data_IF_196039190512
#
_entry.id   IF_196039190512
#
_cell.length_a   1.000
_cell.length_b   1.000
_cell.length_c   1.000
_cell.angle_alpha   90.00
_cell.angle_beta   90.00
_cell.angle_gamma   90.00
#
_symmetry.space_group_name_H-M   'P 1'
#
loop_
_entity.id
_entity.type
_entity.pdbx_description
1 polymer ?
#
# COMPACT_ATOMS: atom_id res chain seq x y z
N UNK A 1 15.45 8.45 1.08
CA UNK A 1 14.21 7.82 1.86
C UNK A 1 14.17 7.12 0.22
N UNK A 2 12.69 6.11 -0.30
CA UNK A 2 12.56 5.92 -1.62
C UNK A 2 11.86 7.16 -1.93
N UNK A 3 12.05 7.24 -3.89
CA UNK A 3 11.68 8.51 -4.46
C UNK A 3 9.76 7.99 -4.66
N UNK A 4 8.84 8.63 -3.99
CA UNK A 4 7.30 8.45 -4.56
C UNK A 4 7.43 8.46 -6.01
N UNK A 5 6.90 7.44 -6.83
CA UNK A 5 6.57 6.99 -8.24
C UNK A 5 5.11 8.08 -8.74
N UNK A 6 5.00 8.10 -10.01
CA UNK A 6 4.11 9.53 -10.20
C UNK A 6 2.90 9.05 -11.31
N UNK A 7 2.95 7.71 -11.35
CA UNK A 7 2.07 6.88 -12.32
C UNK A 7 1.04 6.47 -11.84
N UNK A 8 0.71 5.99 -10.99
CA UNK A 8 -0.31 5.59 -9.97
C UNK A 8 -0.63 6.58 -8.98
N UNK A 9 -1.77 7.30 -8.82
CA UNK A 9 -1.91 7.95 -7.57
C UNK A 9 -2.88 7.21 -6.48
N UNK A 10 -2.32 7.05 -5.13
CA UNK A 10 -2.33 6.49 -3.94
C UNK A 10 -3.41 7.00 -3.64
N UNK A 11 -4.36 5.98 -3.13
CA UNK A 11 -5.39 5.92 -2.96
C UNK A 11 -6.08 5.25 -1.70
N UNK A 12 -6.12 4.98 -0.39
CA UNK A 12 -5.91 4.35 0.74
C UNK A 12 -7.51 3.85 1.29
N UNK A 13 -7.66 2.83 1.01
CA UNK A 13 -9.14 2.17 1.27
C UNK A 13 -9.48 2.63 2.83
N UNK A 14 -11.04 2.94 3.07
CA UNK A 14 -11.58 3.48 4.56
C UNK A 14 -11.73 2.51 5.11
N UNK A 15 -11.57 2.43 6.38
CA UNK A 15 -11.54 1.67 7.87
C UNK A 15 -12.12 2.66 8.72
N UNK A 16 -13.03 2.37 9.62
CA UNK A 16 -13.51 3.04 10.67
C UNK A 16 -13.15 2.02 11.63
N UNK A 17 -12.75 3.19 13.19
CA UNK A 17 -12.38 2.88 14.32
C UNK A 17 -13.45 3.07 15.02
N UNK A 18 -13.69 2.39 16.78
CA UNK A 18 -14.29 3.00 17.51
C UNK A 18 -13.22 3.58 18.96
N UNK A 19 -13.61 4.77 19.36
CA UNK A 19 -12.91 5.12 19.98
C UNK A 19 -13.96 5.62 21.30
N UNK A 20 -13.98 4.89 22.38
CA UNK A 20 -14.74 4.50 23.54
C UNK A 20 -14.43 5.35 24.76
N UNK A 21 -15.16 6.41 25.56
CA UNK A 21 -15.18 6.65 26.14
C UNK A 21 -15.91 6.45 27.71
N UNK A 22 -15.78 6.36 29.06
CA UNK A 22 -16.56 5.93 29.81
C UNK A 22 -17.88 7.01 29.89
N UNK A 23 -17.44 8.34 29.19
CA UNK A 23 -18.84 9.41 29.67
C UNK A 23 -19.34 9.96 28.28
N UNK A 24 -19.21 8.98 26.74
CA UNK A 24 -19.45 9.81 26.04
C UNK A 24 -19.84 7.66 25.18
N UNK A 25 -19.78 6.93 25.26
CA UNK A 25 -19.85 6.07 24.66
C UNK A 25 -18.52 5.72 23.85
N UNK A 26 -18.48 4.66 22.52
CA UNK A 26 -18.00 4.92 21.25
C UNK A 26 -18.65 5.98 20.10
N UNK A 27 -17.47 6.37 19.88
CA UNK A 27 -17.52 7.33 18.80
C UNK A 27 -16.57 7.04 17.20
N UNK A 28 -17.36 7.28 16.65
CA UNK A 28 -16.92 6.25 15.05
C UNK A 28 -15.33 7.19 14.75
N UNK A 29 -14.45 7.03 14.57
CA UNK A 29 -13.05 7.65 13.16
C UNK A 29 -13.47 6.97 12.36
N UNK A 30 -13.35 7.69 11.14
CA UNK A 30 -13.30 7.00 9.79
C UNK A 30 -11.92 7.42 9.53
N UNK A 31 -10.74 6.35 9.71
CA UNK A 31 -9.56 5.97 9.15
C UNK A 31 -9.41 5.69 7.47
N UNK A 32 -8.01 5.18 7.26
CA UNK A 32 -7.51 4.62 6.46
C UNK A 32 -6.65 3.77 6.43
N UNK A 33 -6.48 2.68 6.03
CA UNK A 33 -5.07 1.85 5.70
C UNK A 33 -4.46 2.11 4.65
N UNK A 34 -3.37 1.18 4.66
CA UNK A 34 -1.90 1.56 3.69
C UNK A 34 -1.52 0.38 3.68
N UNK A 35 -0.85 -0.16 2.34
CA UNK A 35 -0.18 -1.35 1.99
C UNK A 35 1.12 -1.68 2.50
N UNK A 36 1.65 -1.94 2.70
CA UNK A 36 3.23 -2.28 3.03
C UNK A 36 3.52 -2.27 1.84
N UNK A 37 5.19 -1.57 1.72
CA UNK A 37 5.69 -0.95 0.82
C UNK A 37 6.42 -2.14 0.22
N UNK A 38 6.32 -3.50 0.45
CA UNK A 38 7.24 -4.41 -0.38
C UNK A 38 6.24 -5.03 -1.00
N UNK A 39 5.09 -4.54 -1.12
CA UNK A 39 3.93 -4.73 -2.05
C UNK A 39 4.25 -3.91 -3.46
N UNK A 40 4.82 -2.93 -3.26
CA UNK A 40 4.58 -1.87 -4.36
C UNK A 40 5.63 -2.27 -5.38
N UNK A 41 5.19 -1.63 -6.41
CA UNK A 41 5.64 -1.62 -8.05
C UNK A 41 6.80 -0.73 -7.69
N UNK A 42 8.31 -0.99 -7.74
CA UNK A 42 9.25 -0.31 -7.63
C UNK A 42 10.03 -0.63 -9.13
N UNK A 43 10.55 0.53 -9.43
CA UNK A 43 11.04 1.07 -10.86
C UNK A 43 11.94 1.90 -11.09
N UNK A 44 12.64 1.88 -12.41
CA UNK A 44 13.53 2.76 -12.45
C UNK A 44 13.12 3.33 -13.72
N UNK A 45 13.94 4.46 -14.24
CA UNK A 45 13.82 4.84 -15.77
C UNK A 45 13.45 3.57 -16.64
N UNK A 46 12.63 4.39 -17.37
CA UNK A 46 11.38 4.30 -18.92
C UNK A 46 10.77 2.83 -18.22
N UNK A 47 10.06 2.82 -16.77
CA UNK A 47 9.57 1.26 -16.23
C UNK A 47 10.38 0.74 -15.68
N UNK A 48 11.82 0.17 -15.96
CA UNK A 48 12.24 -0.74 -15.75
C UNK A 48 12.30 -1.29 -14.86
N UNK A 49 12.12 -2.72 -14.01
CA UNK A 49 11.77 -2.89 -12.60
C UNK A 49 13.23 -2.56 -11.69
N UNK A 50 12.97 -2.24 -10.65
CA UNK A 50 14.06 -2.29 -9.86
C UNK A 50 14.22 -3.34 -8.89
N UNK A 51 12.94 -3.95 -8.54
CA UNK A 51 12.87 -4.97 -7.97
C UNK A 51 12.02 -6.25 -8.44
N UNK A 52 12.38 -7.13 -9.01
CA UNK A 52 11.85 -8.76 -9.43
C UNK A 52 11.87 -9.92 -8.70
N UNK A 53 11.52 -10.73 -9.28
CA UNK A 53 11.93 -12.04 -8.79
C UNK A 53 12.96 -12.28 -8.53
N UNK A 54 14.39 -11.76 -9.30
CA UNK A 54 15.56 -12.19 -9.39
C UNK A 54 16.57 -11.31 -8.73
N UNK A 55 15.30 -10.27 -8.24
CA UNK A 55 15.94 -9.13 -7.19
C UNK A 55 16.20 -7.92 -7.30
N UNK A 56 17.01 -7.07 -6.36
CA UNK A 56 17.08 -5.59 -6.71
C UNK A 56 18.22 -5.68 -8.40
N UNK A 57 17.70 -5.15 -9.17
CA UNK A 57 18.68 -4.53 -10.73
C UNK A 57 19.86 -4.17 -10.41
N UNK A 58 21.12 -4.68 -10.79
CA UNK A 58 22.74 -4.27 -10.91
C UNK A 58 22.41 -2.72 -11.43
N UNK A 59 21.88 -2.69 -12.69
CA UNK A 59 21.65 -1.53 -13.12
C UNK A 59 21.31 0.09 -12.59
N UNK A 60 20.62 -0.01 -11.69
CA UNK A 60 19.96 0.86 -11.17
C UNK A 60 20.59 0.94 -9.23
N UNK A 61 20.87 -0.49 -8.75
CA UNK A 61 20.61 -0.03 -7.44
C UNK A 61 22.23 -1.12 -7.16
N UNK A 62 23.46 -0.08 -7.78
CA UNK A 62 24.88 -0.32 -7.17
C UNK A 62 25.27 -0.63 -6.07
N UNK A 63 24.51 0.25 -5.03
CA UNK A 63 24.10 0.43 -3.57
C UNK A 63 23.08 1.34 -3.26
N UNK A 64 22.64 0.99 -1.91
CA UNK A 64 21.13 1.59 -1.36
C UNK A 64 21.28 2.84 -1.63
N UNK A 65 21.93 3.96 -1.66
CA UNK A 65 21.50 5.39 -1.64
C UNK A 65 21.34 5.66 -2.67
N UNK A 66 22.09 5.33 -4.00
CA UNK A 66 21.86 5.36 -5.45
C UNK A 66 20.50 4.34 -5.90
N UNK A 67 20.32 3.32 -5.34
CA UNK A 67 19.09 2.77 -5.63
C UNK A 67 17.51 3.67 -5.38
N UNK A 68 17.54 4.24 -4.19
CA UNK A 68 16.39 5.02 -3.54
C UNK A 68 16.86 6.31 -4.04
N UNK A 69 17.70 6.83 -4.44
CA UNK A 69 17.54 8.10 -5.53
C UNK A 69 16.52 7.65 -7.17
N UNK A 70 17.16 6.34 -7.39
CA UNK A 70 17.09 6.28 -9.34
C UNK A 70 15.70 5.99 -9.10
N UNK A 71 15.15 4.71 -7.91
CA UNK A 71 13.72 4.17 -8.72
C UNK A 71 12.94 4.62 -7.68
N UNK A 72 11.62 4.46 -8.02
CA UNK A 72 10.19 5.19 -7.79
C UNK A 72 9.23 4.05 -7.11
N UNK A 73 8.80 4.47 -5.99
CA UNK A 73 7.63 3.29 -5.61
C UNK A 73 5.96 4.23 -5.61
N UNK A 74 5.77 3.13 -6.83
CA UNK A 74 3.89 3.15 -7.22
C UNK A 74 3.31 3.48 -6.43
N UNK A 75 2.07 4.08 -6.42
CA UNK A 75 1.04 4.21 -5.49
C UNK A 75 -0.04 3.12 -6.11
N UNK A 76 -1.16 3.44 -5.83
CA UNK A 76 -2.10 1.90 -5.64
C UNK A 76 -3.66 3.04 -5.65
N UNK A 77 -3.84 2.79 -6.68
CA UNK A 77 -5.72 2.51 -6.82
C UNK A 77 -6.60 1.73 -5.48
N UNK A 78 -7.86 2.48 -5.07
CA UNK A 78 -8.66 1.51 -4.80
C UNK A 78 -8.75 -0.18 -5.69
N UNK A 79 -8.74 -0.03 -6.98
CA UNK A 79 -9.09 -0.79 -6.98
C UNK A 79 -8.03 -2.29 -7.66
N UNK A 80 -6.96 -1.87 -7.46
CA UNK A 80 -5.63 -2.20 -7.36
C UNK A 80 -5.46 -2.95 -5.82
N UNK A 81 -5.54 -1.96 -4.84
CA UNK A 81 -5.61 -2.64 -3.41
C UNK A 81 -6.96 -3.77 -3.53
N UNK A 82 -8.04 -3.81 -3.84
CA UNK A 82 -9.32 -4.79 -4.03
C UNK A 82 -8.60 -6.17 -5.11
N UNK A 83 -8.54 -5.48 -6.31
CA UNK A 83 -8.32 -7.03 -7.33
C UNK A 83 -6.66 -7.59 -7.13
N UNK A 84 -5.81 -6.45 -7.32
CA UNK A 84 -4.38 -7.07 -7.38
C UNK A 84 -3.98 -7.69 -5.93
N UNK A 85 -3.93 -6.91 -5.17
CA UNK A 85 -3.66 -7.27 -3.44
C UNK A 85 -4.65 -7.91 -2.22
N UNK A 86 -6.42 -7.93 -2.69
CA UNK A 86 -7.30 -8.23 -1.93
C UNK A 86 -7.69 -7.71 -1.00
N UNK A 87 -7.23 -6.59 -0.54
CA UNK A 87 -7.43 -5.69 0.49
C UNK A 87 -8.73 -4.60 0.22
N UNK A 88 -9.97 -5.15 1.15
CA UNK A 88 -11.32 -4.64 0.77
C UNK A 88 -11.89 -4.18 2.15
N UNK A 89 -12.20 -3.00 1.80
CA UNK A 89 -13.16 -2.18 2.86
C UNK A 89 -14.51 -2.78 2.47
N UNK A 90 -15.45 -3.06 3.72
CA UNK A 90 -16.36 -3.48 2.87
C UNK A 90 -17.40 -2.90 4.33
N UNK A 91 -18.84 -3.44 4.24
CA UNK A 91 -19.82 -2.91 5.25
C UNK A 91 -19.96 -1.31 5.77
N UNK A 92 -20.34 -0.42 4.41
CA UNK A 92 -19.25 1.13 5.30
C UNK A 92 -18.22 1.57 5.82
N UNK A 93 -17.07 0.17 5.54
CA UNK A 93 -16.21 0.60 6.16
C UNK A 93 -16.18 0.20 7.60
N UNK A 94 -16.78 -0.60 7.74
CA UNK A 94 -16.78 -1.15 9.24
C UNK A 94 -15.97 -3.01 9.09
N UNK A 95 -15.75 -3.28 8.14
CA UNK A 95 -14.83 -4.18 8.16
C UNK A 95 -13.90 -4.38 6.72
N UNK A 96 -12.91 -4.94 6.97
CA UNK A 96 -11.30 -5.47 5.75
C UNK A 96 -11.63 -6.52 6.23
N UNK A 97 -11.27 -6.73 4.66
CA UNK A 97 -10.74 -8.41 4.70
C UNK A 97 -9.86 -8.16 3.75
N UNK A 98 -9.03 -9.46 4.09
CA UNK A 98 -7.66 -9.78 3.28
C UNK A 98 -7.09 -10.77 2.51
N UNK A 99 -7.71 -11.09 1.23
CA UNK A 99 -7.89 -12.37 0.17
C UNK A 99 -6.29 -12.71 0.46
N UNK A 100 -5.84 -14.33 1.49
CA UNK A 100 -4.51 -14.77 1.08
C UNK A 100 -3.95 -15.24 -0.37
N UNK A 101 -5.13 -14.89 -1.22
CA UNK A 101 -4.45 -15.21 -2.36
C UNK A 101 -5.58 -14.21 -3.91
N UNK A 102 -5.04 -13.81 -4.76
CA UNK A 102 -5.95 -13.38 -5.49
C UNK A 102 -5.60 -13.35 -7.26
N UNK A 103 -6.48 -13.27 -7.93
CA UNK A 103 -6.72 -13.53 -9.83
C UNK A 103 -5.26 -12.62 -10.25
N UNK A 104 -3.91 -12.91 -9.73
CA UNK A 104 -2.59 -12.04 -10.56
C UNK A 104 -1.67 -12.77 -9.93
N UNK A 105 -2.37 -13.93 -8.86
CA UNK A 105 -0.88 -14.46 -8.10
C UNK A 105 0.10 -13.81 -6.78
N UNK A 106 -0.58 -12.49 -6.55
CA UNK A 106 -0.68 -11.88 -5.32
C UNK A 106 -0.80 -13.01 -4.02
N UNK A 107 0.10 -13.23 -3.08
CA UNK A 107 -0.36 -14.03 -2.11
C UNK A 107 0.04 -13.04 -0.37
N UNK A 108 -0.99 -13.22 0.30
CA UNK A 108 -0.75 -12.75 1.32
C UNK A 108 -1.06 -10.84 0.96
N UNK A 109 -0.95 -10.12 2.64
CA UNK A 109 -0.72 -8.84 2.86
C UNK A 109 -0.57 -8.55 3.40
N UNK A 110 0.22 -7.15 3.85
CA UNK A 110 0.47 -6.55 5.26
C UNK A 110 -0.35 -4.82 5.38
N UNK A 111 -0.75 -4.95 6.14
CA UNK A 111 -1.52 -3.17 6.22
C UNK A 111 -1.58 -2.62 7.22
N UNK A 112 -1.23 -1.08 7.18
CA UNK A 112 -1.15 -0.47 8.64
C UNK A 112 -2.28 0.29 8.39
N UNK A 113 -2.85 0.72 9.99
CA UNK A 113 -3.57 1.88 10.13
C UNK A 113 -2.74 3.26 9.87
N UNK A 114 -4.01 4.36 9.34
CA UNK A 114 -3.13 5.60 9.30
C UNK A 114 -3.75 6.63 10.09
N UNK A 115 -3.26 7.25 11.44
CA UNK A 115 -4.01 8.63 11.59
C UNK A 115 -4.77 9.53 10.48
N UNK A 116 -4.50 9.29 9.71
CA UNK A 116 -5.27 10.43 8.86
C UNK A 116 -4.37 11.27 8.13
N UNK A 117 -4.62 12.79 7.06
CA UNK A 117 -3.13 13.76 6.68
C UNK A 117 -2.88 14.11 8.04
N UNK A 118 -1.49 14.31 8.21
CA UNK A 118 -0.40 15.31 8.78
C UNK A 118 -1.27 16.86 8.63
#
# INVERSE_FOLDING_TARGET
AQQPGSLSQEMHPKLNLYECTRSQGCQRKELEVVLDASWRWVHGPQYKNCFDQDGWSKEFCTDASTCAQTCEMEGLGLRDYSRTYGVKSKDGADTLELDFTTPGGNVGSRVYMMEGPD
#
